data_IF_222357698066
#
_entry.id   IF_222357698066
#
_cell.length_a   1.000
_cell.length_b   1.000
_cell.length_c   1.000
_cell.angle_alpha   90.00
_cell.angle_beta   90.00
_cell.angle_gamma   90.00
#
_symmetry.space_group_name_H-M   'P 1'
#
loop_
_entity.id
_entity.type
_entity.pdbx_description
1 polymer ?
#
# COMPACT_ATOMS: atom_id res chain seq x y z
N UNK A 1 -14.74 11.28 -5.81
CA UNK A 1 -16.03 12.12 -5.80
C UNK A 1 -16.57 11.43 -4.15
N UNK A 2 -16.85 12.70 -3.50
CA UNK A 2 -18.05 12.52 -2.31
C UNK A 2 -19.27 12.21 -2.52
N UNK A 3 -19.96 11.33 -1.63
CA UNK A 3 -21.52 10.74 -1.98
C UNK A 3 -21.65 10.90 -0.36
N UNK A 4 -22.51 11.62 -0.14
CA UNK A 4 -23.50 11.67 0.86
C UNK A 4 -24.62 10.37 1.07
N UNK A 5 -24.48 10.00 2.05
CA UNK A 5 -25.62 8.90 2.38
C UNK A 5 -26.86 9.13 3.72
N UNK A 6 -27.48 10.10 3.77
CA UNK A 6 -28.36 10.69 4.78
C UNK A 6 -28.61 9.95 5.52
N UNK A 7 -29.15 8.71 4.91
CA UNK A 7 -29.98 7.78 5.97
C UNK A 7 -29.19 7.34 7.04
N UNK A 8 -28.21 6.93 6.65
CA UNK A 8 -27.17 6.62 7.44
C UNK A 8 -25.71 8.00 8.35
N UNK A 9 -25.88 8.85 7.63
CA UNK A 9 -25.21 10.04 8.47
C UNK A 9 -23.49 9.58 7.98
N UNK A 10 -23.56 8.81 7.10
CA UNK A 10 -21.96 8.36 6.24
C UNK A 10 -21.61 9.27 5.15
N UNK A 11 -20.28 9.98 5.02
CA UNK A 11 -19.55 10.30 4.19
C UNK A 11 -18.94 9.54 2.86
N UNK A 12 -19.27 8.87 1.65
CA UNK A 12 -18.70 7.87 0.99
C UNK A 12 -17.67 8.75 -0.16
N UNK A 13 -16.28 7.91 0.02
CA UNK A 13 -15.31 8.43 -0.88
C UNK A 13 -15.41 7.39 -1.73
N UNK A 14 -14.91 7.94 -3.10
CA UNK A 14 -14.75 7.29 -4.01
C UNK A 14 -13.16 7.68 -5.68
N UNK A 15 -12.39 6.85 -5.73
CA UNK A 15 -11.45 6.66 -6.13
C UNK A 15 -12.11 7.03 -7.60
N UNK A 16 -12.28 8.16 -8.24
CA UNK A 16 -12.65 8.17 -9.35
C UNK A 16 -11.77 7.62 -10.85
N UNK A 17 -11.57 6.47 -11.44
CA UNK A 17 -11.03 5.81 -12.55
C UNK A 17 -11.52 6.50 -13.31
N UNK A 18 -11.27 7.29 -14.17
CA UNK A 18 -11.95 7.97 -15.52
C UNK A 18 -11.55 7.46 -16.63
N UNK A 19 -12.44 6.61 -17.25
CA UNK A 19 -12.08 5.92 -18.73
C UNK A 19 -12.66 7.06 -19.87
N UNK A 20 -11.97 7.67 -20.57
CA UNK A 20 -12.16 8.36 -21.81
C UNK A 20 -13.03 7.29 -22.36
N UNK A 21 -14.34 7.90 -23.02
CA UNK A 21 -14.78 7.60 -24.26
C UNK A 21 -15.42 8.55 -24.92
N UNK A 22 -15.88 8.00 -26.04
CA UNK A 22 -16.31 8.79 -27.57
C UNK A 22 -17.60 7.72 -27.62
N UNK A 23 -18.78 8.97 -27.51
CA UNK A 23 -19.79 8.23 -27.95
C UNK A 23 -21.03 9.12 -29.34
N UNK A 24 -20.28 8.77 -30.33
CA UNK A 24 -21.07 9.79 -31.58
C UNK A 24 -19.72 10.84 -31.83
N UNK A 25 -20.31 12.41 -31.34
CA UNK A 25 -19.51 13.39 -31.61
C UNK A 25 -19.46 14.23 -30.35
N UNK A 26 -19.72 13.02 -28.88
CA UNK A 26 -19.19 13.70 -27.47
C UNK A 26 -18.08 12.59 -27.47
N UNK A 27 -17.02 13.55 -26.71
CA UNK A 27 -15.97 12.93 -25.93
C UNK A 27 -16.46 13.40 -24.54
N UNK A 28 -15.99 12.47 -23.38
CA UNK A 28 -15.79 13.19 -22.17
C UNK A 28 -15.25 11.35 -21.24
N UNK A 29 -15.07 11.90 -19.86
CA UNK A 29 -14.67 10.96 -18.92
C UNK A 29 -15.91 10.21 -18.32
N UNK A 30 -15.70 8.52 -18.39
CA UNK A 30 -17.03 7.74 -17.45
C UNK A 30 -16.12 7.37 -15.92
N UNK A 31 -16.88 7.61 -14.58
CA UNK A 31 -15.86 6.69 -13.75
C UNK A 31 -16.88 5.02 -13.62
N UNK A 32 -16.63 3.92 -13.02
CA UNK A 32 -17.30 2.82 -12.64
C UNK A 32 -16.96 2.74 -10.78
N UNK A 33 -17.90 3.72 -10.41
CA UNK A 33 -18.47 4.06 -8.57
C UNK A 33 -19.00 2.71 -8.31
N UNK A 34 -17.95 1.50 -7.64
CA UNK A 34 -18.38 0.40 -7.03
C UNK A 34 -19.60 0.94 -6.05
N UNK A 35 -20.48 0.33 -5.93
CA UNK A 35 -22.07 0.22 -5.19
C UNK A 35 -21.56 -0.32 -3.91
N UNK A 36 -21.23 0.71 -3.07
CA UNK A 36 -21.34 0.30 -1.39
C UNK A 36 -22.51 0.54 -1.07
N UNK A 37 -23.35 -0.94 -0.62
CA UNK A 37 -24.33 -1.33 -0.48
C UNK A 37 -24.81 -1.22 1.42
N UNK A 38 -25.52 0.05 1.41
CA UNK A 38 -26.10 0.46 2.29
C UNK A 38 -27.61 0.13 2.75
N UNK A 39 -27.93 -0.65 3.86
CA UNK A 39 -29.36 -1.31 3.92
C UNK A 39 -30.24 -0.63 3.79
N UNK A 40 -31.70 -1.04 3.15
CA UNK A 40 -32.67 0.44 3.83
C UNK A 40 -32.71 0.80 4.61
N UNK A 41 -33.33 1.51 5.20
CA UNK A 41 -33.17 2.29 6.76
C UNK A 41 -33.81 1.48 7.63
N UNK A 42 -33.31 1.25 8.52
CA UNK A 42 -33.78 0.62 10.07
C UNK A 42 -34.95 -0.21 10.12
N UNK A 43 -35.54 -0.99 9.43
CA UNK A 43 -37.01 -1.90 9.86
C UNK A 43 -37.56 -1.70 11.17
N UNK A 44 -36.80 -1.65 12.10
CA UNK A 44 -37.24 -1.76 13.68
C UNK A 44 -37.37 -0.19 14.36
N UNK A 45 -36.80 1.08 14.24
CA UNK A 45 -37.25 2.38 14.52
C UNK A 45 -36.35 2.29 15.54
N UNK A 46 -35.08 1.27 15.88
CA UNK A 46 -34.13 1.53 17.13
C UNK A 46 -32.93 2.64 17.02
N UNK A 47 -33.15 3.24 17.74
CA UNK A 47 -31.58 4.29 17.87
C UNK A 47 -30.21 3.93 18.31
N UNK A 48 -30.30 2.71 18.38
CA UNK A 48 -28.66 1.99 18.18
C UNK A 48 -28.68 1.80 16.52
N UNK A 49 -29.27 1.87 15.69
CA UNK A 49 -29.05 1.41 14.12
C UNK A 49 -28.29 2.37 13.62
N UNK A 50 -27.87 3.69 14.42
CA UNK A 50 -27.22 4.62 13.48
C UNK A 50 -25.76 5.37 15.13
N UNK A 51 -25.97 4.02 16.43
CA UNK A 51 -24.83 4.47 16.86
C UNK A 51 -23.34 4.15 16.40
N UNK A 52 -22.50 4.21 16.28
CA UNK A 52 -21.21 4.21 16.24
C UNK A 52 -20.39 3.91 17.61
N UNK A 53 -20.55 3.19 17.67
CA UNK A 53 -19.84 2.60 19.06
C UNK A 53 -18.33 2.24 19.61
N UNK A 54 -17.51 2.27 18.68
CA UNK A 54 -15.94 2.30 18.68
C UNK A 54 -15.43 3.96 18.06
N UNK A 55 -16.19 4.53 17.30
CA UNK A 55 -15.99 5.60 16.53
C UNK A 55 -15.29 5.74 15.71
N UNK A 56 -15.38 4.55 14.88
CA UNK A 56 -14.33 4.86 13.60
C UNK A 56 -14.96 5.11 12.33
N UNK A 57 -15.79 5.99 12.61
CA UNK A 57 -17.22 6.66 11.41
C UNK A 57 -18.14 5.45 10.33
N UNK A 58 -18.48 3.93 11.24
CA UNK A 58 -18.82 3.45 10.87
C UNK A 58 -20.34 3.12 11.38
N UNK A 59 -21.38 2.53 11.38
CA UNK A 59 -22.58 2.56 12.41
C UNK A 59 -22.76 1.20 12.77
N UNK A 60 -23.38 0.90 13.53
CA UNK A 60 -23.38 -0.80 13.99
C UNK A 60 -24.45 -1.63 12.77
N UNK A 61 -25.56 -0.85 12.49
CA UNK A 61 -26.32 -1.04 11.26
C UNK A 61 -25.25 -1.69 9.83
N UNK A 62 -24.23 -0.76 9.74
CA UNK A 62 -23.41 -0.86 8.27
C UNK A 62 -22.32 -2.53 8.64
N UNK A 63 -21.67 -2.20 10.47
CA UNK A 63 -20.90 -3.21 10.84
C UNK A 63 -21.63 -4.67 10.71
N UNK A 64 -22.97 -4.59 11.33
CA UNK A 64 -23.68 -6.05 11.43
C UNK A 64 -24.09 -6.28 9.16
N UNK A 65 -24.35 -5.23 8.61
CA UNK A 65 -24.45 -5.52 7.23
C UNK A 65 -23.21 -6.44 6.47
N UNK A 66 -22.14 -6.03 6.67
CA UNK A 66 -20.74 -6.02 6.03
C UNK A 66 -20.07 -7.08 6.80
N UNK A 67 -20.49 -7.55 8.16
CA UNK A 67 -20.41 -8.61 8.94
C UNK A 67 -18.89 -7.92 9.95
N UNK A 68 -18.76 -7.04 9.87
CA UNK A 68 -17.43 -6.84 11.18
C UNK A 68 -18.32 -6.45 12.79
N UNK A 69 -17.80 -5.88 13.19
CA UNK A 69 -17.74 -5.70 14.81
C UNK A 69 -17.99 -4.34 15.14
N UNK A 70 -19.00 -3.95 15.84
CA UNK A 70 -19.69 -2.63 16.40
C UNK A 70 -18.86 -2.84 17.92
N UNK A 71 -17.86 -3.12 18.00
CA UNK A 71 -16.94 -2.91 19.52
C UNK A 71 -15.57 -2.80 19.04
N UNK A 72 -15.17 -2.93 17.91
CA UNK A 72 -13.72 -2.85 17.45
C UNK A 72 -13.92 -2.11 16.52
N UNK A 73 -13.08 -1.06 15.94
CA UNK A 73 -12.67 -0.45 15.18
C UNK A 73 -12.26 -1.02 13.98
N UNK A 74 -11.25 -2.22 14.01
CA UNK A 74 -10.55 -2.47 13.06
C UNK A 74 -10.54 -4.22 12.88
N UNK A 75 -11.79 -4.28 12.68
CA UNK A 75 -12.08 -6.06 12.70
C UNK A 75 -11.57 -6.90 12.33
N UNK A 76 -10.50 -6.87 11.60
CA UNK A 76 -9.22 -7.78 10.63
C UNK A 76 -7.92 -7.52 11.38
N UNK A 77 -7.98 -6.14 12.03
CA UNK A 77 -6.55 -6.20 13.28
C UNK A 77 -5.26 -5.55 11.89
N UNK A 78 -5.39 -5.00 10.97
CA UNK A 78 -4.58 -4.49 9.55
C UNK A 78 -4.17 -2.89 10.35
N UNK A 79 -4.61 -2.06 11.26
CA UNK A 79 -4.46 -0.86 11.52
C UNK A 79 -5.31 -0.02 10.53
N UNK A 80 -6.31 -0.68 9.71
CA UNK A 80 -7.59 0.11 9.01
C UNK A 80 -8.69 0.21 9.82
N UNK A 81 -9.47 1.56 9.56
CA UNK A 81 -10.60 1.06 10.26
C UNK A 81 -11.77 0.41 9.50
N UNK A 82 -12.85 -0.29 9.86
CA UNK A 82 -13.55 -0.92 9.31
C UNK A 82 -14.65 0.31 8.06
N UNK A 83 -14.60 1.30 8.77
CA UNK A 83 -15.30 2.57 8.36
C UNK A 83 -14.42 2.90 7.21
N UNK A 84 -12.82 3.28 7.18
CA UNK A 84 -11.66 3.54 6.34
C UNK A 84 -11.97 2.72 5.08
N UNK A 85 -11.95 1.39 5.46
CA UNK A 85 -11.86 0.59 3.79
C UNK A 85 -13.14 0.26 3.73
N UNK A 86 -14.99 0.81 4.07
CA UNK A 86 -15.74 0.82 3.24
C UNK A 86 -15.84 2.05 2.50
N UNK A 87 -16.17 3.16 3.34
CA UNK A 87 -16.45 4.59 3.27
C UNK A 87 -15.39 5.09 2.99
N UNK A 88 -14.39 4.93 3.20
CA UNK A 88 -13.09 6.10 2.99
C UNK A 88 -13.31 6.79 3.46
N UNK A 89 -11.73 7.18 3.82
CA UNK A 89 -11.29 8.52 4.85
C UNK A 89 -10.45 9.20 4.25
N UNK A 90 -10.45 10.60 4.32
CA UNK A 90 -9.73 11.85 4.30
C UNK A 90 -9.56 11.90 3.06
N UNK A 91 -10.21 11.73 1.66
CA UNK A 91 -10.34 11.73 0.17
C UNK A 91 -10.11 10.79 -0.42
N UNK A 92 -10.03 9.01 0.87
CA UNK A 92 -9.28 7.98 0.06
C UNK A 92 -10.14 7.04 0.10
N UNK A 93 -10.34 6.23 -0.87
CA UNK A 93 -11.35 5.48 -1.09
C UNK A 93 -10.78 4.01 -1.18
N UNK A 94 -10.37 3.50 0.02
CA UNK A 94 -9.83 2.30 0.78
C UNK A 94 -10.40 1.02 -0.28
N UNK A 95 -11.21 0.84 -0.49
CA UNK A 95 -11.98 -0.20 -0.93
C UNK A 95 -11.19 -0.17 -2.74
N UNK A 96 -10.85 1.28 -3.17
CA UNK A 96 -10.21 0.70 -4.48
C UNK A 96 -9.14 0.37 -4.65
N UNK A 97 -8.60 0.20 -3.85
CA UNK A 97 -7.76 -0.60 -3.43
C UNK A 97 -7.79 -2.10 -3.08
N UNK A 98 -8.80 -2.17 -3.13
CA UNK A 98 -9.41 -4.05 -2.49
C UNK A 98 -9.33 -3.88 -0.85
N UNK A 99 -8.96 -2.80 -0.44
CA UNK A 99 -9.12 -2.93 1.22
C UNK A 99 -10.67 -3.75 1.35
N UNK A 100 -10.95 -4.24 2.58
CA UNK A 100 -11.67 -4.96 2.78
C UNK A 100 -11.81 -5.58 4.40
N UNK A 101 -12.42 -5.18 5.16
CA UNK A 101 -12.76 -5.39 6.81
C UNK A 101 -12.82 -6.48 7.27
N UNK A 102 -12.64 -7.39 6.67
CA UNK A 102 -12.82 -8.75 6.69
C UNK A 102 -11.65 -9.71 6.43
N UNK A 103 -10.30 -8.92 6.16
CA UNK A 103 -9.23 -9.95 5.38
C UNK A 103 -8.15 -8.88 5.41
N UNK A 104 -6.82 -8.99 6.24
CA UNK A 104 -5.92 -8.35 6.73
C UNK A 104 -5.00 -7.30 5.33
N UNK A 105 -5.33 -6.47 4.95
CA UNK A 105 -4.33 -5.72 3.92
C UNK A 105 -3.25 -5.15 4.46
N UNK A 106 -2.43 -4.37 3.50
CA UNK A 106 -1.18 -3.86 3.44
C UNK A 106 -0.72 -3.29 2.22
N UNK A 107 -1.54 -2.05 2.83
CA UNK A 107 -1.10 -0.87 1.59
C UNK A 107 -0.04 0.12 1.24
N UNK A 108 0.90 -0.29 0.20
CA UNK A 108 1.69 0.58 0.11
C UNK A 108 1.77 1.94 -0.84
N UNK A 109 1.78 3.06 -0.44
CA UNK A 109 1.91 3.85 -1.32
C UNK A 109 3.28 4.12 -2.07
N UNK A 110 3.65 4.05 -3.56
CA UNK A 110 5.26 4.16 -3.89
C UNK A 110 5.19 5.65 -4.82
N UNK A 111 5.87 6.41 -4.20
CA UNK A 111 6.41 7.29 -5.49
C UNK A 111 8.05 7.10 -5.85
N UNK A 112 8.16 7.67 -7.23
CA UNK A 112 9.14 7.04 -8.03
C UNK A 112 9.59 7.83 -8.68
N UNK A 113 10.85 7.72 -8.88
CA UNK A 113 11.81 8.46 -9.83
C UNK A 113 11.22 8.42 -11.29
N UNK A 114 11.42 9.64 -11.93
CA UNK A 114 11.96 9.49 -13.66
C UNK A 114 12.40 9.96 -14.16
N UNK A 115 13.55 9.89 -15.27
CA UNK A 115 14.05 10.71 -15.90
C UNK A 115 13.89 11.18 -17.27
N UNK A 116 13.40 12.16 -17.78
CA UNK A 116 12.59 12.85 -18.61
C UNK A 116 13.31 13.86 -18.96
N UNK A 117 13.60 13.41 -20.74
CA UNK A 117 13.95 14.03 -22.10
C UNK A 117 12.84 14.81 -22.86
N UNK A 118 12.85 16.13 -22.71
CA UNK A 118 11.43 17.04 -23.39
C UNK A 118 9.96 16.38 -22.97
N UNK A 119 9.33 15.76 -22.95
CA UNK A 119 8.01 14.98 -23.04
C UNK A 119 8.05 13.85 -22.73
N UNK A 120 9.20 12.95 -22.78
CA UNK A 120 9.45 11.64 -23.20
C UNK A 120 10.19 11.07 -21.51
N UNK A 121 9.46 9.89 -21.17
CA UNK A 121 9.96 9.30 -19.82
C UNK A 121 10.96 8.45 -21.11
N UNK A 122 12.48 8.47 -20.39
CA UNK A 122 13.37 7.57 -21.04
C UNK A 122 14.05 6.43 -19.53
N UNK A 123 13.62 6.78 -18.47
CA UNK A 123 13.61 5.85 -17.49
C UNK A 123 12.65 6.12 -16.02
N UNK A 124 12.39 4.88 -15.51
CA UNK A 124 11.47 5.28 -14.69
C UNK A 124 11.44 4.21 -13.84
N UNK A 125 11.33 3.90 -12.14
CA UNK A 125 11.48 2.98 -10.91
C UNK A 125 9.88 2.84 -10.60
N UNK A 126 8.85 3.47 -11.81
CA UNK A 126 7.77 3.09 -11.35
C UNK A 126 7.23 1.23 -10.80
N UNK A 127 7.33 1.07 -9.65
CA UNK A 127 6.99 -0.65 -9.34
C UNK A 127 5.55 -1.07 -10.60
N UNK A 128 6.29 -2.09 -11.17
CA UNK A 128 6.04 -2.56 -12.36
C UNK A 128 4.93 -3.60 -11.94
N UNK A 129 4.36 -3.79 -12.76
CA UNK A 129 2.91 -4.75 -12.45
C UNK A 129 3.30 -6.13 -12.04
N UNK A 130 4.59 -6.61 -12.46
CA UNK A 130 5.51 -8.07 -11.80
C UNK A 130 5.66 -7.66 -10.74
N UNK A 131 6.64 -6.32 -9.97
CA UNK A 131 6.70 -6.30 -9.04
C UNK A 131 5.54 -6.57 -7.71
N UNK A 132 4.59 -5.33 -8.45
CA UNK A 132 2.77 -5.32 -7.27
C UNK A 132 2.96 -6.70 -7.32
N UNK A 133 2.78 -7.63 -8.35
CA UNK A 133 1.83 -8.96 -8.06
C UNK A 133 3.25 -10.11 -7.10
N UNK A 134 4.14 -9.82 -7.46
CA UNK A 134 5.68 -10.43 -6.22
C UNK A 134 5.18 -10.12 -4.90
N UNK A 135 5.08 -8.89 -4.81
CA UNK A 135 5.08 -8.78 -3.05
C UNK A 135 3.54 -9.28 -2.86
N UNK A 136 2.70 -8.77 -3.35
CA UNK A 136 1.26 -9.74 -3.13
C UNK A 136 1.10 -10.50 -3.13
N UNK A 137 1.57 -11.91 -3.98
CA UNK A 137 1.95 -12.83 -3.95
C UNK A 137 3.30 -13.60 -2.68
N UNK A 138 3.51 -13.23 -2.24
CA UNK A 138 4.71 -12.94 -0.85
C UNK A 138 4.04 -13.31 0.31
N UNK A 139 2.98 -11.93 0.53
CA UNK A 139 1.90 -11.69 1.56
C UNK A 139 0.54 -12.96 1.77
N UNK A 140 0.25 -12.99 0.25
CA UNK A 140 -0.74 -13.83 0.63
C UNK A 140 0.04 -15.27 0.81
N UNK A 141 0.96 -15.85 0.55
CA UNK A 141 1.19 -17.01 0.12
C UNK A 141 2.28 -17.20 1.69
N UNK A 142 3.00 -16.63 2.20
CA UNK A 142 4.02 -17.08 3.34
C UNK A 142 3.37 -16.65 4.25
N UNK A 143 2.37 -17.27 4.83
CA UNK A 143 1.23 -16.28 5.91
C UNK A 143 -0.03 -17.16 6.01
N UNK A 144 0.01 -18.03 5.54
CA UNK A 144 -0.88 -19.31 5.44
C UNK A 144 -2.25 -19.37 6.78
N UNK A 145 -1.18 -19.35 7.56
CA UNK A 145 -2.00 -19.35 9.26
C UNK A 145 -2.64 -17.97 9.58
N UNK A 146 -2.75 -17.07 9.01
CA UNK A 146 -3.03 -15.75 9.30
C UNK A 146 -5.01 -15.96 7.91
N UNK A 147 -5.77 -16.47 9.00
CA UNK A 147 -6.93 -16.81 8.55
C UNK A 147 -8.08 -15.72 8.60
N UNK A 148 -8.78 -15.16 7.14
CA UNK A 148 -9.74 -13.78 7.53
C UNK A 148 -11.12 -14.26 7.16
N UNK A 149 -11.61 -13.78 7.97
CA UNK A 149 -13.32 -13.36 8.29
C UNK A 149 -13.78 -13.79 6.57
N UNK A 150 -14.06 -13.55 5.21
CA UNK A 150 -13.61 -13.30 4.12
C UNK A 150 -13.35 -15.06 3.77
N UNK A 151 -12.54 -15.39 4.14
CA UNK A 151 -12.34 -17.32 3.99
C UNK A 151 -11.63 -17.07 3.07
N UNK A 152 -10.36 -16.15 2.81
CA UNK A 152 -8.94 -15.98 2.25
C UNK A 152 -7.57 -16.03 3.04
N UNK A 153 -6.68 -16.45 2.93
CA UNK A 153 -5.70 -16.66 3.30
C UNK A 153 -4.79 -15.59 3.60
N UNK A 154 -3.32 -15.31 4.53
CA UNK A 154 -2.50 -14.34 4.44
C UNK A 154 -3.12 -12.78 4.35
N UNK A 155 -2.04 -11.94 3.98
CA UNK A 155 -2.42 -10.47 3.77
C UNK A 155 -2.47 -10.12 2.58
N UNK A 156 -3.41 -9.18 2.31
CA UNK A 156 -3.70 -8.77 0.80
C UNK A 156 -2.86 -7.37 0.88
N UNK A 157 -1.83 -7.60 -0.09
CA UNK A 157 -0.81 -6.78 -0.08
C UNK A 157 -0.73 -5.88 -1.35
N UNK A 158 -1.06 -4.43 -1.44
CA UNK A 158 -1.00 -3.47 -2.40
C UNK A 158 0.08 -2.73 -2.54
N UNK A 159 0.78 -2.25 -3.17
CA UNK A 159 1.35 -1.82 -4.06
C UNK A 159 1.16 -0.40 -5.19
N UNK A 160 0.75 0.60 -4.62
CA UNK A 160 -0.11 1.80 -5.15
C UNK A 160 1.06 2.80 -5.79
N UNK A 161 1.35 2.63 -7.02
CA UNK A 161 2.26 3.70 -7.47
C UNK A 161 0.96 5.02 -7.54
N UNK A 162 2.17 5.90 -7.16
CA UNK A 162 0.99 7.29 -7.07
C UNK A 162 2.40 8.93 -7.44
N UNK A 163 3.07 9.64 -6.78
CA UNK A 163 3.93 10.61 -7.48
C UNK A 163 5.00 10.36 -8.56
N UNK A 164 5.12 10.33 -9.40
CA UNK A 164 6.66 10.01 -10.14
C UNK A 164 7.43 11.80 -10.03
N UNK A 165 8.36 11.63 -9.44
CA UNK A 165 9.63 13.32 -9.57
C UNK A 165 10.74 12.63 -10.86
N UNK A 166 11.31 13.86 -10.67
CA UNK A 166 12.58 13.98 -11.68
C UNK A 166 13.74 14.45 -10.73
N UNK A 167 13.72 15.11 -9.55
CA UNK A 167 14.56 15.08 -8.69
C UNK A 167 15.32 13.51 -8.47
N UNK A 168 17.10 13.65 -8.56
CA UNK A 168 17.96 12.62 -8.36
C UNK A 168 17.93 12.52 -6.80
N UNK A 169 17.35 10.93 -6.51
CA UNK A 169 17.59 10.80 -4.80
C UNK A 169 19.29 10.75 -4.51
N UNK A 170 19.64 11.28 -3.39
CA UNK A 170 20.72 11.19 -3.16
C UNK A 170 20.62 9.95 -2.61
N UNK A 171 22.07 9.06 -3.06
CA UNK A 171 22.20 7.63 -2.36
C UNK A 171 22.78 7.49 -0.99
N UNK A 172 21.73 7.17 -0.10
CA UNK A 172 21.87 7.00 1.16
C UNK A 172 21.66 8.40 2.35
N UNK A 173 21.00 9.52 1.47
CA UNK A 173 20.97 10.44 2.21
C UNK A 173 20.19 10.86 3.46
N UNK A 174 19.40 9.76 3.90
CA UNK A 174 18.53 9.56 4.76
C UNK A 174 17.45 10.91 4.56
N UNK A 175 17.35 11.65 3.75
CA UNK A 175 16.54 13.19 3.83
C UNK A 175 15.45 12.69 4.05
N UNK A 176 14.78 13.23 4.84
CA UNK A 176 13.23 12.72 5.49
C UNK A 176 12.17 13.24 4.53
N UNK A 177 11.64 12.22 3.77
CA UNK A 177 10.48 12.83 3.04
C UNK A 177 9.33 13.51 3.49
N UNK A 178 9.27 14.56 2.93
CA UNK A 178 8.16 15.93 3.35
C UNK A 178 7.09 15.83 1.96
N UNK A 179 6.16 14.78 1.92
CA UNK A 179 5.08 15.07 1.37
C UNK A 179 3.87 15.58 2.18
N UNK A 180 2.83 16.10 2.17
CA UNK A 180 1.79 16.92 2.22
C UNK A 180 0.70 15.47 2.29
N UNK A 181 0.41 15.06 0.87
CA UNK A 181 -0.01 13.91 0.08
C UNK A 181 -0.18 12.55 1.06
N UNK A 182 0.37 12.26 1.54
CA UNK A 182 0.86 10.91 2.31
C UNK A 182 -0.56 10.52 2.52
N UNK A 183 -1.00 9.49 2.39
CA UNK A 183 -2.24 8.24 2.23
C UNK A 183 -2.09 7.85 4.20
N UNK A 184 -3.52 7.88 4.74
CA UNK A 184 -3.08 7.74 6.02
C UNK A 184 -3.68 6.19 5.51
N UNK A 185 -3.44 5.05 6.94
CA UNK A 185 -2.67 3.78 6.75
C UNK A 185 -1.64 3.14 5.61
N UNK A 186 -1.04 3.75 4.38
CA UNK A 186 -0.23 3.33 3.86
C UNK A 186 0.85 3.58 4.42
N UNK A 187 2.05 2.14 4.24
CA UNK A 187 3.49 2.14 4.53
C UNK A 187 3.85 3.39 3.49
N UNK A 188 4.83 3.82 3.25
CA UNK A 188 5.17 4.49 2.14
C UNK A 188 6.54 4.12 1.38
N UNK A 189 6.95 3.89 0.43
CA UNK A 189 7.57 3.34 -0.42
C UNK A 189 8.14 4.62 -1.47
N UNK A 190 9.81 5.11 -1.02
CA UNK A 190 10.39 5.74 -2.08
C UNK A 190 11.19 4.99 -3.17
N UNK A 191 11.02 4.83 -4.83
CA UNK A 191 11.89 3.91 -5.48
C UNK A 191 12.59 4.76 -6.31
N UNK A 192 14.18 4.88 -6.47
CA UNK A 192 14.94 5.88 -7.07
C UNK A 192 16.03 5.15 -7.97
N UNK A 193 16.25 5.88 -8.70
CA UNK A 193 17.29 5.28 -9.62
C UNK A 193 18.62 4.83 -9.40
N UNK A 194 19.06 3.72 -9.54
CA UNK A 194 20.28 3.83 -9.20
C UNK A 194 21.77 4.51 -10.12
N UNK A 195 22.93 4.91 -9.76
CA UNK A 195 23.42 4.93 -10.69
C UNK A 195 24.72 3.90 -11.22
N UNK A 196 24.01 2.85 -10.60
CA UNK A 196 24.82 1.48 -11.07
C UNK A 196 24.05 0.23 -11.27
N UNK A 197 24.63 -0.62 -11.43
CA UNK A 197 23.56 -2.36 -11.38
C UNK A 197 23.22 -2.78 -10.16
N UNK A 198 24.09 -2.06 -8.97
CA UNK A 198 23.54 -2.43 -7.55
C UNK A 198 21.97 -2.15 -7.13
N UNK A 199 21.41 -2.31 -6.57
CA UNK A 199 20.40 -2.00 -5.28
C UNK A 199 20.86 -2.07 -4.28
N UNK A 200 20.26 -0.83 -3.69
CA UNK A 200 20.42 -0.77 -1.76
C UNK A 200 19.20 -0.39 -1.29
N UNK A 201 18.92 -0.62 -0.32
CA UNK A 201 17.55 0.37 0.42
C UNK A 201 18.13 1.14 1.93
N UNK A 202 17.33 1.75 2.30
CA UNK A 202 17.28 2.38 3.78
C UNK A 202 15.89 2.39 4.22
N UNK A 203 15.57 2.09 5.73
CA UNK A 203 14.66 2.68 6.51
C UNK A 203 14.98 3.74 6.61
N UNK A 204 13.56 4.51 6.10
CA UNK A 204 13.32 6.27 6.18
C UNK A 204 12.09 6.81 7.01
N UNK A 205 12.61 7.62 7.99
CA UNK A 205 11.44 8.02 9.25
C UNK A 205 10.73 9.33 8.63
N UNK A 206 9.66 9.17 8.38
CA UNK A 206 8.99 10.42 8.20
C UNK A 206 8.69 11.00 8.98
N UNK A 207 9.16 12.29 8.81
CA UNK A 207 8.82 13.49 10.05
C UNK A 207 7.62 13.90 10.11
N UNK A 208 6.45 13.97 11.13
CA UNK A 208 5.45 14.91 11.30
C UNK A 208 5.44 15.94 10.85
N UNK A 209 4.39 15.79 10.01
CA UNK A 209 4.03 17.20 9.31
C UNK A 209 3.36 17.97 10.24
N UNK A 210 3.90 19.29 11.20
CA UNK A 210 3.02 19.98 11.56
C UNK A 210 1.42 19.61 11.83
N UNK A 211 1.11 19.31 12.93
CA UNK A 211 -0.32 19.06 13.47
C UNK A 211 -1.08 17.43 12.54
N UNK A 212 0.12 16.60 11.86
CA UNK A 212 -0.67 15.55 11.72
C UNK A 212 -0.11 14.21 12.72
N UNK A 213 -0.72 13.14 12.89
CA UNK A 213 -0.37 11.93 13.63
C UNK A 213 1.15 11.29 12.67
N UNK A 214 1.98 10.81 13.67
CA UNK A 214 3.32 10.32 12.59
C UNK A 214 2.51 9.21 11.48
N UNK A 215 2.80 9.83 10.07
CA UNK A 215 2.37 9.86 8.89
C UNK A 215 3.39 8.38 8.91
N UNK A 216 3.54 6.81 10.05
CA UNK A 216 3.72 5.49 9.82
C UNK A 216 5.42 5.85 9.79
N UNK A 217 6.05 4.45 9.47
CA UNK A 217 7.32 4.50 8.99
C UNK A 217 7.57 4.11 7.20
N UNK A 218 8.69 4.85 6.95
CA UNK A 218 8.85 4.63 5.33
C UNK A 218 9.59 3.72 4.76
N UNK A 219 10.20 3.83 3.74
CA UNK A 219 11.36 3.07 3.00
C UNK A 219 11.89 4.12 1.66
N UNK A 220 13.13 3.57 1.67
CA UNK A 220 13.72 3.83 0.45
C UNK A 220 14.19 2.90 -0.53
N UNK A 221 14.10 2.64 -1.56
CA UNK A 221 14.64 1.44 -2.33
C UNK A 221 15.57 2.08 -3.62
N UNK A 222 16.88 1.62 -3.75
CA UNK A 222 16.95 2.12 -4.73
C UNK A 222 17.95 1.11 -5.57
N UNK A 223 17.46 1.34 -7.19
CA UNK A 223 17.07 0.01 -8.00
C UNK A 223 17.42 0.50 -9.49
N UNK A 224 18.37 -0.73 -10.10
CA UNK A 224 18.54 -0.17 -11.16
C UNK A 224 17.55 0.08 -12.58
N UNK A 225 17.60 0.93 -13.61
CA UNK A 225 16.42 0.86 -14.11
C UNK A 225 15.76 -0.56 -15.24
N UNK A 226 14.68 -0.56 -15.25
CA UNK A 226 13.55 -1.44 -15.76
C UNK A 226 13.83 -0.83 -17.13
N UNK A 227 13.76 -1.66 -18.44
CA UNK A 227 13.71 -1.12 -19.86
C UNK A 227 12.29 -0.90 -19.29
N UNK A 228 11.16 -0.01 -19.84
CA UNK A 228 10.10 0.54 -20.62
C UNK A 228 9.34 -0.99 -20.97
N UNK A 229 9.58 -2.02 -20.81
CA UNK A 229 8.40 -3.02 -21.68
C UNK A 229 8.64 -4.17 -19.74
N UNK A 230 7.39 -4.27 -19.44
CA UNK A 230 6.71 -4.63 -18.13
C UNK A 230 6.59 -6.72 -18.66
N UNK A 231 7.19 -6.77 -20.09
CA UNK A 231 6.75 -8.42 -20.66
C UNK A 231 8.19 -9.32 -20.25
N UNK A 232 9.31 -8.57 -19.54
CA UNK A 232 10.15 -9.30 -19.43
C UNK A 232 10.68 -9.39 -17.96
N UNK A 233 9.92 -8.67 -17.18
CA UNK A 233 10.65 -7.77 -15.91
C UNK A 233 10.92 -9.32 -15.00
N UNK A 234 9.96 -10.53 -15.12
CA UNK A 234 10.23 -11.75 -13.85
C UNK A 234 11.43 -12.37 -14.59
N UNK A 235 12.17 -12.32 -15.20
CA UNK A 235 13.37 -12.89 -16.05
C UNK A 235 14.76 -11.35 -15.86
N UNK A 236 14.52 -10.56 -15.16
CA UNK A 236 15.35 -9.38 -14.99
C UNK A 236 15.68 -9.46 -13.79
N UNK A 237 17.65 -9.44 -13.74
CA UNK A 237 18.32 -9.29 -12.67
C UNK A 237 17.88 -8.08 -11.76
N UNK A 238 17.42 -6.72 -12.30
CA UNK A 238 17.00 -5.87 -12.13
C UNK A 238 15.43 -5.86 -11.03
N UNK A 239 14.81 -6.66 -11.47
CA UNK A 239 13.44 -7.18 -11.03
C UNK A 239 13.51 -7.54 -9.93
N UNK A 240 14.75 -8.90 -9.40
CA UNK A 240 14.67 -9.55 -8.58
C UNK A 240 14.72 -8.65 -7.00
N UNK A 241 16.39 -7.95 -7.62
CA UNK A 241 16.77 -7.05 -6.86
C UNK A 241 16.15 -5.90 -6.20
N UNK A 242 15.11 -5.34 -6.94
CA UNK A 242 14.27 -4.81 -6.54
C UNK A 242 13.36 -5.10 -5.50
N UNK A 243 12.81 -6.77 -6.12
CA UNK A 243 11.73 -7.46 -5.01
C UNK A 243 12.38 -7.52 -3.72
N UNK A 244 13.45 -7.93 -3.78
CA UNK A 244 14.29 -8.14 -2.61
C UNK A 244 14.63 -6.69 -1.51
N UNK A 245 14.81 -5.78 -2.14
CA UNK A 245 15.23 -4.66 -1.22
C UNK A 245 13.88 -4.01 -0.85
N UNK A 246 12.50 -4.31 -1.94
CA UNK A 246 11.34 -3.46 -1.27
C UNK A 246 10.91 -4.21 -0.13
N UNK A 247 11.03 -5.74 -0.21
CA UNK A 247 10.38 -6.66 0.80
C UNK A 247 11.22 -6.47 2.39
N UNK A 248 12.57 -6.29 2.43
CA UNK A 248 13.50 -6.35 3.20
C UNK A 248 13.47 -4.63 3.80
N UNK A 249 12.98 -3.91 3.31
CA UNK A 249 13.22 -2.50 3.87
C UNK A 249 11.43 -2.10 3.98
N UNK A 250 10.56 -2.68 3.53
CA UNK A 250 8.99 -2.85 4.24
C UNK A 250 9.15 -3.64 5.61
N UNK A 251 9.97 -4.80 5.56
CA UNK A 251 10.03 -5.61 6.64
C UNK A 251 10.68 -4.56 8.21
N UNK A 252 11.40 -3.40 7.84
CA UNK A 252 11.62 -2.99 8.77
C UNK A 252 10.76 -1.63 9.13
N UNK A 253 9.90 -1.05 8.05
CA UNK A 253 8.39 -0.43 7.98
C UNK A 253 7.34 -1.31 9.35
N UNK A 254 7.72 -2.60 9.39
CA UNK A 254 6.69 -3.75 10.09
C UNK A 254 7.34 -4.22 11.47
N UNK A 255 8.56 -3.35 11.97
CA UNK A 255 9.29 -3.41 13.21
C UNK A 255 9.99 -4.74 13.50
N UNK A 256 10.87 -5.15 12.00
CA UNK A 256 11.08 -6.21 11.87
C UNK A 256 13.21 -6.04 11.45
N UNK A 257 14.11 -6.44 12.19
CA UNK A 257 15.06 -6.19 12.53
C UNK A 257 15.87 -7.23 11.69
N UNK A 258 17.46 -6.91 11.63
CA UNK A 258 18.00 -8.14 10.75
C UNK A 258 18.26 -9.26 11.55
N UNK A 259 17.98 -9.43 12.30
CA UNK A 259 18.57 -10.87 13.59
C UNK A 259 16.94 -11.27 14.44
N UNK A 260 16.00 -11.05 14.06
CA UNK A 260 14.56 -11.48 14.36
C UNK A 260 14.16 -11.40 15.72
N UNK A 261 15.53 -11.79 16.41
CA UNK A 261 15.14 -11.64 17.99
C UNK A 261 16.24 -11.27 19.12
N UNK A 262 17.19 -11.02 19.15
CA UNK A 262 18.58 -10.09 19.56
C UNK A 262 18.80 -8.23 19.28
N UNK A 263 18.31 -8.11 20.78
CA UNK A 263 18.47 -6.02 20.59
C UNK A 263 20.01 -5.53 19.60
N UNK A 264 19.91 -6.54 18.86
CA UNK A 264 21.51 -6.52 18.40
C UNK A 264 21.29 -5.65 16.77
N UNK A 265 21.46 -4.70 16.08
CA UNK A 265 22.02 -4.58 14.87
C UNK A 265 22.82 -5.14 13.92
N UNK A 266 22.88 -6.79 14.31
CA UNK A 266 23.71 -7.73 14.14
C UNK A 266 23.29 -7.94 13.06
N UNK A 267 24.01 -7.24 11.34
CA UNK A 267 23.92 -8.49 10.03
C UNK A 267 24.39 -9.73 9.95
N UNK A 268 24.07 -10.41 8.90
CA UNK A 268 24.33 -11.63 8.43
C UNK A 268 24.86 -12.60 9.61
N UNK A 269 23.13 -12.59 10.47
CA UNK A 269 23.49 -13.37 11.51
C UNK A 269 23.19 -15.13 10.90
N UNK A 270 23.94 -16.20 10.46
CA UNK A 270 23.90 -17.18 9.87
C UNK A 270 23.01 -18.26 9.98
N UNK A 271 22.20 -18.12 11.19
CA UNK A 271 20.87 -18.78 11.61
C UNK A 271 20.16 -18.31 11.67
N UNK A 272 19.48 -16.92 10.92
CA UNK A 272 18.37 -16.30 10.64
C UNK A 272 18.40 -16.50 9.35
N UNK A 273 17.58 -17.00 9.03
CA UNK A 273 17.07 -17.09 7.29
C UNK A 273 15.82 -16.70 6.99
N UNK A 274 15.75 -15.09 7.22
CA UNK A 274 14.99 -14.38 6.75
C UNK A 274 15.03 -13.42 5.55
N UNK A 275 14.65 -12.83 4.79
CA UNK A 275 14.78 -11.62 3.77
C UNK A 275 15.53 -10.47 4.33
N UNK A 276 14.65 -10.28 6.02
CA UNK A 276 15.32 -9.06 6.70
C UNK A 276 17.19 -9.36 6.88
N UNK A 277 17.95 -10.49 6.54
CA UNK A 277 19.36 -10.65 6.78
C UNK A 277 19.80 -10.48 5.10
N UNK A 278 20.94 -9.39 5.19
CA UNK A 278 21.61 -8.99 4.48
C UNK A 278 22.47 -10.52 3.38
N UNK A 279 22.60 -11.34 4.34
CA UNK A 279 23.45 -12.63 3.39
C UNK A 279 22.97 -13.22 2.77
N UNK A 280 21.58 -13.31 2.49
CA UNK A 280 20.37 -13.89 1.69
C UNK A 280 19.58 -12.93 0.48
N UNK A 281 19.54 -11.83 1.00
CA UNK A 281 19.44 -10.54 -0.05
C UNK A 281 19.96 -10.14 -1.22
N UNK A 282 21.16 -10.87 -1.36
CA UNK A 282 21.85 -10.38 -2.18
C UNK A 282 22.67 -11.79 -2.88
N UNK A 283 22.89 -13.09 -2.46
CA UNK A 283 23.75 -13.89 -3.54
C UNK A 283 22.27 -15.12 -3.99
N UNK A 284 22.48 -14.75 -5.63
CA UNK A 284 22.72 -15.31 -6.27
C UNK A 284 22.48 -14.98 -7.89
N UNK A 285 23.10 -13.76 -8.74
CA UNK A 285 22.65 -13.84 -10.05
C UNK A 285 24.07 -13.60 -10.04
N UNK A 286 25.33 -14.47 -9.99
CA UNK A 286 26.91 -13.91 -10.23
C UNK A 286 27.24 -15.44 -10.00
N UNK A 287 27.13 -16.02 -11.13
CA UNK A 287 28.14 -17.47 -11.27
C UNK A 287 27.06 -18.69 -11.02
N UNK A 288 26.35 -19.42 -11.79
CA UNK A 288 26.30 -21.03 -12.33
C UNK A 288 26.55 -21.06 -13.86
#
# INVERSE_FOLDING_TARGET
MLIDVPAYGVHVYHKPDFVAYVYGNQTGSVTYVPAIIVPAADPWGTHGYRKDEDGDGFVAALEQYYGTSDLDWDTDDDSLSDGMEVVGYNWIDYASYGASPRRSDLLIEADFQQEVVGNVVIKTTEPSLYLQNAVASFFRDSFPDISNLDGSQGIHAVIAPDDPFTVPCAEGDGTPFRDARKRVGFRYGRYCLSSSTNCGGSGQTLEPQYGRPSIGKGFGCVTPTYDANDTNDGTDPAAFCEYSVTLHELGHTLGLDHDGDTASDSNCEPNYPSMMNYAYEYQSYVSA
#
